data_IF_158101621747
#
_entry.id   IF_158101621747
#
_cell.length_a   1.000
_cell.length_b   1.000
_cell.length_c   1.000
_cell.angle_alpha   90.00
_cell.angle_beta   90.00
_cell.angle_gamma   90.00
#
_symmetry.space_group_name_H-M   'P 1'
#
loop_
_entity.id
_entity.type
_entity.pdbx_description
1 polymer ?
#
# COMPACT_ATOMS: atom_id res chain seq x y z
N UNK A 1 -9.56 -17.66 0.37
CA UNK A 1 -8.75 -16.25 -0.73
C UNK A 1 -8.14 -15.77 0.10
N UNK A 2 -6.69 -15.37 -0.05
CA UNK A 2 -5.73 -14.63 0.72
C UNK A 2 -6.25 -13.22 0.65
N UNK A 3 -5.50 -12.27 1.46
CA UNK A 3 -5.92 -10.84 1.31
C UNK A 3 -4.28 -10.18 0.80
N UNK A 4 -4.08 -9.48 -0.34
CA UNK A 4 -3.24 -9.10 -0.52
C UNK A 4 -2.99 -7.72 -0.91
N UNK A 5 -2.17 -6.70 -0.45
CA UNK A 5 -2.17 -5.74 -0.71
C UNK A 5 -1.16 -4.93 -1.83
N UNK A 6 -2.02 -4.64 -2.65
CA UNK A 6 -1.99 -4.19 -4.12
C UNK A 6 -1.92 -2.76 -4.19
N UNK A 7 -0.85 -1.88 -5.32
CA UNK A 7 -0.46 -1.11 -5.78
C UNK A 7 -0.15 -0.22 -6.94
N UNK A 8 -1.05 0.13 -7.55
CA UNK A 8 -0.83 0.72 -9.08
C UNK A 8 -0.59 2.18 -9.08
N UNK A 9 0.64 2.69 -9.97
CA UNK A 9 0.95 3.96 -10.65
C UNK A 9 0.01 3.99 -11.45
N UNK A 10 -0.01 5.50 -11.42
CA UNK A 10 -1.15 5.94 -12.87
C UNK A 10 -0.84 7.50 -13.03
N UNK A 11 -1.10 8.00 -14.31
CA UNK A 11 -0.58 9.55 -14.86
C UNK A 11 -1.84 10.19 -13.87
N UNK A 12 -2.03 11.49 -13.53
CA UNK A 12 -2.52 12.59 -12.97
C UNK A 12 -4.44 12.26 -14.11
N UNK A 13 -4.08 12.31 -15.14
CA UNK A 13 -4.82 12.46 -16.50
C UNK A 13 -5.85 11.43 -15.97
N UNK A 14 -5.36 10.00 -16.13
CA UNK A 14 -6.28 8.38 -15.54
C UNK A 14 -6.76 8.68 -14.20
N UNK A 15 -5.83 9.09 -13.53
CA UNK A 15 -6.50 9.04 -11.61
C UNK A 15 -7.78 10.11 -11.68
N UNK A 16 -7.46 10.89 -12.61
CA UNK A 16 -8.66 12.28 -12.86
C UNK A 16 -9.98 11.32 -13.89
N UNK A 17 -9.77 11.12 -14.85
CA UNK A 17 -10.67 9.88 -15.12
C UNK A 17 -11.73 9.09 -14.31
N UNK A 18 -10.92 8.01 -13.91
CA UNK A 18 -11.13 6.89 -12.95
C UNK A 18 -12.03 7.59 -11.90
N UNK A 19 -11.85 8.96 -11.06
CA UNK A 19 -12.44 9.90 -9.81
C UNK A 19 -13.89 10.04 -10.33
N UNK A 20 -13.87 10.44 -11.73
CA UNK A 20 -15.28 10.69 -12.64
C UNK A 20 -16.09 10.05 -12.52
N UNK A 21 -15.43 8.62 -12.94
CA UNK A 21 -16.51 7.32 -13.32
C UNK A 21 -15.51 5.85 -12.57
N UNK A 22 -15.81 6.01 -11.10
CA UNK A 22 -15.41 5.29 -10.64
C UNK A 22 -15.36 3.85 -10.63
N UNK A 23 -16.41 3.37 -11.35
CA UNK A 23 -17.20 1.84 -11.83
C UNK A 23 -16.12 1.59 -12.58
N UNK A 24 -15.04 2.78 -13.62
CA UNK A 24 -14.23 2.01 -14.70
C UNK A 24 -12.99 1.00 -13.86
N UNK A 25 -12.78 1.67 -12.60
CA UNK A 25 -11.50 0.95 -11.39
C UNK A 25 -11.56 -0.64 -11.49
N UNK A 26 -12.46 -1.12 -11.32
CA UNK A 26 -12.54 -2.74 -11.22
C UNK A 26 -12.28 -3.17 -12.71
N UNK A 27 -12.01 -2.81 -13.71
CA UNK A 27 -11.72 -3.29 -15.12
C UNK A 27 -10.33 -2.73 -15.11
N UNK A 28 -10.08 -1.51 -14.97
CA UNK A 28 -8.73 -1.21 -15.23
C UNK A 28 -7.57 -1.28 -14.11
N UNK A 29 -7.87 -1.89 -13.02
CA UNK A 29 -6.72 -2.87 -12.02
C UNK A 29 -5.97 -4.15 -12.30
N UNK A 30 -7.03 -4.74 -12.98
CA UNK A 30 -6.83 -5.96 -13.98
C UNK A 30 -6.92 -5.76 -15.68
N UNK A 31 -6.39 -4.80 -15.99
CA UNK A 31 -6.19 -4.88 -17.43
C UNK A 31 -4.55 -5.09 -17.47
N UNK A 32 -4.12 -5.65 -18.42
CA UNK A 32 -2.56 -5.79 -19.28
C UNK A 32 -2.41 -4.94 -20.26
N UNK A 33 -3.25 -3.99 -20.34
CA UNK A 33 -2.74 -2.76 -21.48
C UNK A 33 -1.14 -1.77 -20.41
N UNK A 34 -0.70 -1.90 -21.67
CA UNK A 34 0.70 -1.35 -21.34
C UNK A 34 -0.41 0.21 -21.06
N UNK A 35 0.62 1.30 -20.14
CA UNK A 35 0.51 2.66 -20.50
C UNK A 35 2.28 2.95 -20.24
N UNK A 36 3.15 3.58 -21.90
CA UNK A 36 4.76 3.99 -21.76
C UNK A 36 4.72 4.97 -20.70
N UNK A 37 3.85 5.85 -20.13
CA UNK A 37 3.96 7.23 -19.22
C UNK A 37 4.14 6.21 -18.01
N UNK A 38 3.68 5.12 -17.56
CA UNK A 38 4.17 4.35 -16.39
C UNK A 38 4.32 2.74 -16.39
N UNK A 39 5.92 2.60 -17.54
CA UNK A 39 6.26 1.57 -17.43
C UNK A 39 6.70 0.58 -15.74
N UNK A 40 6.08 -1.06 -15.92
CA UNK A 40 6.38 -1.41 -14.80
C UNK A 40 5.28 -1.00 -13.45
N UNK A 41 3.70 -0.69 -13.46
CA UNK A 41 3.11 0.15 -12.40
C UNK A 41 2.79 -0.51 -11.76
N UNK A 42 2.72 -1.73 -11.19
CA UNK A 42 2.30 -2.67 -10.36
C UNK A 42 3.25 -2.58 -9.23
N UNK A 43 2.78 -3.29 -8.01
CA UNK A 43 3.57 -3.92 -6.85
C UNK A 43 2.43 -4.24 -5.98
N UNK A 44 3.03 -5.55 -5.34
CA UNK A 44 2.07 -6.21 -4.52
C UNK A 44 2.59 -6.33 -3.40
N UNK A 45 2.50 -6.29 -2.25
CA UNK A 45 3.12 -6.82 -0.96
C UNK A 45 2.48 -8.03 -0.08
N UNK A 46 2.46 -9.08 -1.13
CA UNK A 46 1.47 -10.34 -0.92
C UNK A 46 0.33 -10.04 0.60
N UNK A 47 0.40 -10.57 1.34
CA UNK A 47 0.04 -10.67 2.96
C UNK A 47 0.68 -9.92 3.58
N UNK A 48 1.84 -9.08 3.54
CA UNK A 48 2.45 -8.27 4.41
C UNK A 48 2.09 -7.27 4.71
N UNK A 49 1.00 -6.57 3.83
CA UNK A 49 0.23 -5.38 4.10
C UNK A 49 -0.07 -4.78 5.28
N UNK A 50 -0.77 -5.82 6.47
CA UNK A 50 -1.05 -4.99 7.43
C UNK A 50 0.27 -5.10 8.42
N UNK A 51 0.85 -5.99 8.42
CA UNK A 51 1.87 -6.17 9.43
C UNK A 51 2.64 -4.78 9.10
N UNK A 52 2.82 -4.27 7.78
CA UNK A 52 3.93 -3.33 7.63
C UNK A 52 2.96 -1.75 8.15
N UNK A 53 1.59 -1.80 8.04
CA UNK A 53 0.53 -1.12 8.52
C UNK A 53 0.94 -0.71 9.62
N UNK A 54 0.63 -1.78 10.41
CA UNK A 54 1.05 -2.05 11.80
C UNK A 54 2.53 -1.25 12.25
N UNK A 55 3.56 -1.64 11.86
CA UNK A 55 4.85 -1.33 12.19
C UNK A 55 4.71 0.03 11.94
N UNK A 56 4.26 0.87 10.86
CA UNK A 56 3.78 1.93 10.65
C UNK A 56 3.07 3.58 11.48
N UNK A 57 1.87 2.48 11.75
CA UNK A 57 1.30 3.44 12.79
C UNK A 57 0.87 3.13 14.39
N UNK A 58 1.00 1.38 14.40
CA UNK A 58 1.12 0.98 15.97
C UNK A 58 -0.73 0.37 15.85
N UNK A 59 -1.40 0.61 14.61
CA UNK A 59 -3.19 0.27 14.50
C UNK A 59 -3.19 -0.85 13.20
N UNK A 60 -4.12 -2.09 13.57
CA UNK A 60 -4.17 -2.27 12.47
C UNK A 60 -5.42 -2.10 11.36
N UNK A 61 -5.45 -0.78 11.16
CA UNK A 61 -6.20 -0.69 10.00
C UNK A 61 -6.41 1.12 10.75
N UNK A 62 -6.01 2.15 11.88
CA UNK A 62 -6.34 3.11 11.81
C UNK A 62 -4.64 3.78 11.83
N UNK A 63 -4.62 5.15 11.68
CA UNK A 63 -3.53 5.74 12.09
C UNK A 63 -3.25 7.55 11.38
N UNK A 64 -2.23 7.98 11.96
CA UNK A 64 -2.59 9.49 11.14
C UNK A 64 -1.33 9.41 9.81
N UNK A 65 -1.19 10.13 8.60
CA UNK A 65 -0.48 10.72 7.46
C UNK A 65 0.62 10.84 8.32
N UNK A 66 1.82 10.93 7.32
CA UNK A 66 1.64 9.87 6.26
C UNK A 66 1.94 8.36 6.62
N UNK A 67 1.88 7.87 7.41
CA UNK A 67 2.12 6.53 7.90
C UNK A 67 0.87 5.68 7.34
N UNK A 68 -0.52 5.76 7.83
CA UNK A 68 -1.35 5.08 7.24
C UNK A 68 -2.08 5.35 5.87
N UNK A 69 -1.47 6.20 5.43
CA UNK A 69 -1.79 6.22 3.40
C UNK A 69 -1.11 5.25 2.85
N UNK A 70 0.80 4.89 3.52
CA UNK A 70 1.13 3.79 3.09
C UNK A 70 0.40 2.55 2.11
N UNK A 71 -0.48 2.30 3.09
CA UNK A 71 -1.34 0.95 3.00
C UNK A 71 -2.57 1.71 2.04
N UNK A 72 -3.46 2.46 3.14
CA UNK A 72 -4.71 2.30 3.00
C UNK A 72 -5.06 3.80 2.23
N UNK A 73 -3.56 4.68 1.78
CA UNK A 73 -4.00 5.64 0.62
C UNK A 73 -4.93 6.95 1.91
N UNK A 74 -5.11 7.80 0.86
CA UNK A 74 -6.50 9.09 1.47
C UNK A 74 -7.53 9.52 1.40
N UNK A 75 -7.62 9.33 0.15
CA UNK A 75 -8.84 9.55 -0.64
C UNK A 75 -9.43 8.44 -1.29
N UNK A 76 -10.86 7.85 -0.93
CA UNK A 76 -11.58 6.79 -1.65
C UNK A 76 -12.08 6.81 -3.09
N UNK A 77 -12.05 6.39 -4.18
CA UNK A 77 -12.93 6.31 -5.02
C UNK A 77 -14.42 6.22 -5.14
N UNK A 78 -15.23 5.23 -4.40
CA UNK A 78 -16.42 5.34 -4.23
C UNK A 78 -16.49 4.12 -3.20
N UNK A 79 -17.47 3.92 -2.33
CA UNK A 79 -17.93 3.21 -1.23
C UNK A 79 -18.61 2.36 -1.70
N UNK A 80 -19.07 2.49 -2.59
CA UNK A 80 -19.88 1.51 -3.49
C UNK A 80 -19.18 0.33 -4.34
N UNK A 81 -17.99 0.86 -4.63
CA UNK A 81 -16.90 -0.38 -5.41
C UNK A 81 -16.34 -0.70 -4.00
N UNK A 82 -16.33 -2.38 -4.10
CA UNK A 82 -15.35 -3.37 -3.33
C UNK A 82 -14.41 -4.18 -3.94
N UNK A 83 -13.56 -4.00 -3.44
CA UNK A 83 -11.89 -5.18 -4.20
C UNK A 83 -12.17 -6.50 -3.51
N UNK A 84 -13.26 -6.61 -2.50
CA UNK A 84 -13.42 -8.14 -1.85
C UNK A 84 -12.90 -7.91 -0.75
N UNK A 85 -12.46 -6.74 0.19
CA UNK A 85 -11.46 -6.13 1.44
C UNK A 85 -12.06 -5.12 1.48
N UNK A 86 -12.71 -3.92 0.29
CA UNK A 86 -13.21 -2.74 0.94
C UNK A 86 -12.90 -2.05 -0.42
N UNK A 87 -13.33 -0.70 -0.34
CA UNK A 87 -12.82 -0.28 -1.56
C UNK A 87 -11.31 0.62 -1.80
N UNK A 88 -10.87 0.69 -3.11
CA UNK A 88 -9.81 1.05 -3.68
C UNK A 88 -9.30 2.30 -3.24
N UNK A 89 -8.52 2.51 -2.28
CA UNK A 89 -7.95 4.25 -2.25
C UNK A 89 -7.27 4.66 -3.02
N UNK A 90 -6.89 6.06 -2.96
CA UNK A 90 -5.41 6.92 -4.11
C UNK A 90 -5.06 7.93 -3.03
N UNK A 91 -4.06 8.17 -3.75
CA UNK A 91 -3.00 9.07 -3.50
C UNK A 91 -3.01 10.11 -4.88
N UNK A 92 -2.94 11.53 -4.91
CA UNK A 92 -2.33 12.39 -5.81
C UNK A 92 -1.08 12.33 -5.58
N UNK A 93 -0.04 13.29 -6.78
CA UNK A 93 1.18 13.67 -6.43
C UNK A 93 1.84 13.99 -5.70
N UNK A 94 1.16 14.86 -4.54
CA UNK A 94 1.72 15.79 -3.87
C UNK A 94 1.53 14.93 -2.41
N UNK A 95 0.44 13.71 -1.95
CA UNK A 95 0.68 12.92 -1.48
C UNK A 95 1.77 11.88 -1.69
N UNK A 96 1.84 11.69 -2.40
CA UNK A 96 2.88 10.49 -2.86
C UNK A 96 4.02 10.78 -2.70
N UNK A 97 4.41 11.86 -2.79
CA UNK A 97 5.85 13.31 -2.41
C UNK A 97 5.71 12.87 -0.60
N UNK A 98 4.66 12.92 -0.22
CA UNK A 98 4.49 13.03 1.23
C UNK A 98 4.99 11.37 1.88
N UNK A 99 4.17 10.49 1.37
CA UNK A 99 4.31 9.06 1.85
C UNK A 99 5.95 8.72 1.38
N UNK A 100 6.29 8.97 -0.34
CA UNK A 100 8.02 8.64 0.15
C UNK A 100 8.89 9.48 0.23
N UNK A 101 8.75 10.85 1.01
CA UNK A 101 9.85 11.42 1.83
C UNK A 101 9.70 10.42 3.31
N UNK A 102 8.57 10.57 3.84
CA UNK A 102 8.21 9.87 5.21
C UNK A 102 9.25 8.24 4.93
N UNK A 103 9.18 7.51 3.76
CA UNK A 103 9.91 6.03 3.72
C UNK A 103 11.22 6.38 3.56
N UNK A 104 11.48 7.16 2.94
CA UNK A 104 12.83 7.63 2.68
C UNK A 104 13.84 8.11 4.25
N UNK A 105 13.06 8.48 5.03
CA UNK A 105 13.60 8.64 6.45
C UNK A 105 13.22 7.26 7.28
N UNK A 106 12.62 6.39 7.27
CA UNK A 106 12.51 4.74 7.56
C UNK A 106 13.30 3.81 7.43
N UNK A 107 14.11 3.17 7.41
CA UNK A 107 14.98 2.08 7.31
C UNK A 107 13.95 0.51 7.24
N UNK A 108 14.36 0.07 6.45
CA UNK A 108 13.52 -1.55 7.04
C UNK A 108 14.05 -2.02 8.28
N UNK A 109 15.84 -1.93 8.59
CA UNK A 109 15.89 -2.46 10.05
C UNK A 109 14.83 -1.62 11.63
N UNK A 110 14.84 -0.73 11.01
CA UNK A 110 13.94 0.47 11.99
C UNK A 110 12.60 0.14 11.86
N UNK A 111 12.22 -0.24 10.73
CA UNK A 111 10.80 -0.61 10.64
C UNK A 111 10.26 -1.95 11.58
N UNK A 112 11.62 -3.03 11.36
CA UNK A 112 11.56 -4.31 11.84
C UNK A 112 11.35 -4.43 13.34
N UNK A 113 12.42 -3.14 13.80
CA UNK A 113 12.74 -3.24 15.81
C UNK A 113 11.35 -3.04 15.97
N UNK A 114 9.98 -1.95 15.34
CA UNK A 114 9.02 -1.58 16.05
C UNK A 114 8.27 -3.13 16.00
N UNK A 115 8.58 -3.61 15.89
CA UNK A 115 7.78 -5.24 16.22
C UNK A 115 7.48 -5.86 17.24
N UNK A 116 6.23 -6.26 18.11
CA UNK A 116 5.81 -6.66 19.58
C UNK A 116 5.23 -8.01 19.16
N UNK A 117 5.29 -8.86 19.00
CA UNK A 117 4.44 -10.35 18.90
C UNK A 117 3.47 -9.90 19.71
N UNK A 118 3.37 -9.84 21.03
CA UNK A 118 2.19 -9.54 21.78
C UNK A 118 1.37 -8.78 21.43
N UNK A 119 2.07 -7.26 20.82
CA UNK A 119 0.99 -6.23 20.43
C UNK A 119 0.51 -6.75 19.09
N UNK A 120 1.16 -7.43 18.70
CA UNK A 120 0.71 -7.69 17.14
C UNK A 120 -0.87 -9.12 17.03
N UNK A 121 -0.31 -10.15 17.90
CA UNK A 121 -1.21 -11.11 18.22
C UNK A 121 -2.32 -10.32 18.81
N UNK A 122 -2.37 -9.21 19.71
CA UNK A 122 -3.89 -8.66 20.62
C UNK A 122 -4.47 -7.85 19.73
N UNK A 123 -4.46 -7.67 18.52
CA UNK A 123 -4.68 -6.88 17.40
C UNK A 123 -5.26 -7.51 15.76
N UNK A 124 -4.83 -8.69 16.42
CA UNK A 124 -5.33 -9.72 15.20
C UNK A 124 -4.80 -9.26 13.86
N UNK A 125 -3.42 -9.19 14.01
CA UNK A 125 -2.79 -8.29 12.43
C UNK A 125 -2.83 -9.71 11.24
N UNK A 126 -3.54 -9.49 10.43
CA UNK A 126 -3.44 -10.19 9.42
C UNK A 126 -2.23 -10.83 9.00
N UNK A 127 -1.71 -12.21 8.36
CA UNK A 127 -2.92 -13.38 8.87
C UNK A 127 -2.39 -13.86 10.32
N UNK A 128 -3.89 -13.74 10.78
CA UNK A 128 -4.29 -13.81 12.31
C UNK A 128 -3.46 -15.34 12.35
N UNK A 129 -2.39 -15.30 14.26
CA UNK A 129 -1.18 -16.31 14.43
C UNK A 129 -0.62 -16.73 13.59
N UNK A 130 0.07 -15.95 12.52
CA UNK A 130 0.78 -16.22 11.91
C UNK A 130 2.29 -15.99 12.42
N UNK A 131 2.67 -14.41 12.52
CA UNK A 131 4.03 -13.94 12.71
C UNK A 131 4.49 -13.92 13.61
N UNK A 132 6.02 -15.18 14.51
CA UNK A 132 6.19 -14.95 15.56
C UNK A 132 7.45 -14.42 15.64
N UNK A 133 8.10 -13.56 14.95
CA UNK A 133 9.21 -12.60 14.77
C UNK A 133 10.29 -13.18 14.54
N UNK A 134 10.25 -14.23 14.09
CA UNK A 134 11.32 -14.70 13.88
C UNK A 134 11.88 -14.38 12.40
N UNK A 135 13.44 -14.70 11.65
CA UNK A 135 14.32 -14.07 10.94
C UNK A 135 13.52 -14.45 9.31
N UNK A 136 12.50 -15.73 9.35
CA UNK A 136 11.61 -15.82 8.44
C UNK A 136 10.75 -14.42 8.22
N UNK A 137 10.15 -14.18 9.01
CA UNK A 137 9.14 -13.24 9.31
C UNK A 137 9.94 -11.77 8.64
N UNK A 138 11.09 -11.60 9.54
CA UNK A 138 11.63 -10.49 9.38
C UNK A 138 12.23 -10.07 7.74
N UNK A 139 12.79 -11.26 7.42
CA UNK A 139 13.00 -11.13 5.80
C UNK A 139 11.91 -10.85 5.06
N UNK A 140 11.13 -11.56 4.93
CA UNK A 140 9.45 -11.29 4.48
C UNK A 140 9.11 -10.05 4.37
N UNK A 141 8.83 -9.33 5.56
CA UNK A 141 8.09 -8.23 5.83
C UNK A 141 9.28 -6.96 4.99
N UNK A 142 10.99 -7.20 5.96
CA UNK A 142 11.86 -6.35 5.17
C UNK A 142 11.71 -6.28 3.40
N UNK A 143 11.79 -7.42 2.85
CA UNK A 143 11.71 -7.81 1.23
C UNK A 143 10.50 -6.66 0.90
N UNK A 144 9.49 -6.98 1.28
CA UNK A 144 8.15 -6.34 0.34
C UNK A 144 8.00 -5.06 1.07
N UNK A 145 8.40 -4.61 2.21
CA UNK A 145 8.79 -2.68 2.68
C UNK A 145 9.44 -2.33 1.65
N UNK A 146 10.97 -3.11 1.30
CA UNK A 146 11.90 -2.33 0.53
C UNK A 146 11.51 -2.29 -1.01
N UNK A 147 10.32 -3.27 -1.45
CA UNK A 147 9.77 -3.06 -2.93
C UNK A 147 8.71 -2.28 -2.91
N UNK A 148 7.67 -1.53 -1.43
CA UNK A 148 7.03 -0.56 -1.33
C UNK A 148 8.14 0.95 -1.68
N UNK A 149 9.11 0.71 -1.03
CA UNK A 149 9.67 2.20 -0.82
C UNK A 149 10.22 2.39 -2.06
N UNK A 150 10.71 1.39 -2.97
CA UNK A 150 10.95 1.46 -4.11
C UNK A 150 10.35 1.97 -5.10
N UNK A 151 9.33 1.32 -4.98
CA UNK A 151 7.56 1.57 -5.75
C UNK A 151 7.31 3.05 -5.61
N UNK A 152 7.17 3.69 -4.20
CA UNK A 152 6.81 5.29 -4.13
C UNK A 152 7.85 6.24 -4.49
N UNK A 153 9.19 5.73 -4.45
CA UNK A 153 10.26 6.47 -5.19
C UNK A 153 10.08 6.80 -6.80
N UNK A 154 9.50 5.72 -7.07
CA UNK A 154 9.68 5.77 -9.01
C UNK A 154 8.26 6.42 -8.97
N UNK A 155 7.29 6.60 -8.11
CA UNK A 155 6.15 7.33 -7.89
C UNK A 155 6.30 8.76 -8.01
N UNK A 156 6.96 8.74 -7.12
CA UNK A 156 7.13 10.33 -6.86
C UNK A 156 8.36 11.20 -7.46
N UNK A 157 9.40 10.46 -8.24
CA UNK A 157 10.25 10.71 -9.36
C UNK A 157 9.23 10.95 -10.19
N UNK A 158 8.50 10.35 -10.59
CA UNK A 158 8.19 10.40 -12.16
C UNK A 158 6.62 11.68 -12.00
N UNK A 159 6.47 12.19 -10.73
CA UNK A 159 5.30 13.08 -10.92
C UNK A 159 4.30 11.89 -11.08
N UNK A 160 3.69 10.69 -10.54
CA UNK A 160 3.05 9.75 -10.64
C UNK A 160 1.66 9.47 -9.32
N UNK A 161 0.24 9.23 -9.69
CA UNK A 161 -0.54 9.05 -8.60
C UNK A 161 -0.39 7.43 -8.13
N UNK A 162 -0.87 7.16 -7.25
CA UNK A 162 -1.23 5.84 -6.82
C UNK A 162 -2.39 5.93 -6.11
N UNK A 163 -2.64 4.29 -6.55
CA UNK A 163 -4.14 3.74 -6.34
C UNK A 163 -3.29 2.17 -5.60
N UNK A 164 -4.37 2.65 -4.25
CA UNK A 164 -4.23 0.90 -3.44
C UNK A 164 -5.45 0.26 -2.98
N UNK A 165 -4.83 -1.00 -2.92
CA UNK A 165 -6.90 -1.88 -2.96
C UNK A 165 -5.90 -2.84 -2.13
N UNK A 166 -6.93 -3.91 -1.01
CA UNK A 166 -6.92 -5.38 -0.87
C UNK A 166 -7.72 -6.01 -1.80
N UNK A 167 -6.98 -7.26 -2.50
CA UNK A 167 -7.28 -8.71 -3.02
C UNK A 167 -7.49 -9.88 -2.89
#
# INVERSE_FOLDING_TARGET
>A
MSMIGCFLMVTESTLADLVQHPKKIEKFVYSEEEDPQTPDPHCDVDKAWQIIHFLLTGDSYEGSPPERNVIFGKNIFSDEIDFGYGPASFLNVAEVKEVHRFLQGLSAEELWNRFDREAVRKVNVYPENYWTGDEEDREYVTDHYLDLVDFYARASENNLCVIQYIS
#
